data_IF_942998492787
#
_entry.id   IF_942998492787
#
_cell.length_a   1.000
_cell.length_b   1.000
_cell.length_c   1.000
_cell.angle_alpha   90.00
_cell.angle_beta   90.00
_cell.angle_gamma   90.00
#
_symmetry.space_group_name_H-M   'P 1'
#
loop_
_entity.id
_entity.type
_entity.pdbx_description
1 polymer ?
#
# COMPACT_ATOMS: atom_id res chain seq x y z
N UNK A 1 12.61 -8.31 42.58
CA UNK A 1 11.48 -7.53 42.11
C UNK A 1 12.52 -6.88 41.46
N UNK A 2 12.32 -6.16 40.19
CA UNK A 2 13.08 -5.42 39.51
C UNK A 2 12.43 -3.69 39.05
N UNK A 3 12.84 -2.60 39.91
CA UNK A 3 11.87 -1.98 39.93
C UNK A 3 12.91 -0.97 38.43
N UNK A 4 11.81 -0.35 37.28
CA UNK A 4 11.64 0.15 36.32
C UNK A 4 11.71 1.80 36.22
N UNK A 5 12.78 2.49 35.69
CA UNK A 5 12.75 3.74 35.62
C UNK A 5 12.95 4.41 34.66
N UNK A 6 11.91 3.91 33.29
CA UNK A 6 11.94 3.57 31.59
C UNK A 6 11.31 5.05 31.52
N UNK A 7 10.32 5.51 32.22
CA UNK A 7 9.67 7.21 31.80
C UNK A 7 10.77 8.16 31.76
N UNK A 8 11.68 8.61 32.92
CA UNK A 8 12.58 9.17 32.94
C UNK A 8 13.55 8.99 32.05
N UNK A 9 14.43 7.94 31.80
CA UNK A 9 14.97 7.68 30.48
C UNK A 9 14.42 7.87 29.16
N UNK A 10 13.14 7.48 29.22
CA UNK A 10 12.30 8.39 27.86
C UNK A 10 12.49 9.34 27.55
N UNK A 11 12.31 10.12 28.27
CA UNK A 11 12.08 11.78 29.30
C UNK A 11 13.57 12.43 28.82
N UNK A 12 14.97 11.66 28.81
CA UNK A 12 16.10 11.79 28.75
C UNK A 12 16.72 12.08 27.38
N UNK A 13 16.40 11.08 26.80
CA UNK A 13 16.03 10.83 25.21
C UNK A 13 15.07 11.52 24.39
N UNK A 14 14.39 12.40 24.81
CA UNK A 14 13.85 13.23 24.25
C UNK A 14 14.19 14.75 24.55
N UNK A 15 14.71 15.01 25.68
CA UNK A 15 15.78 16.10 26.10
C UNK A 15 17.05 16.13 24.90
N UNK A 16 17.68 15.09 24.72
CA UNK A 16 18.58 14.50 23.98
C UNK A 16 18.31 15.21 22.56
N UNK A 17 17.01 14.84 22.18
CA UNK A 17 16.91 14.70 20.74
C UNK A 17 16.71 16.23 20.43
N UNK A 18 16.45 17.41 21.35
CA UNK A 18 16.15 19.10 21.11
C UNK A 18 17.54 19.84 21.35
N UNK A 19 18.22 19.03 22.41
CA UNK A 19 19.43 19.67 22.32
C UNK A 19 20.62 20.09 21.56
N UNK A 20 20.47 19.85 20.73
CA UNK A 20 21.14 19.96 19.45
C UNK A 20 23.04 19.69 19.33
N UNK A 21 23.33 18.80 20.61
CA UNK A 21 24.30 18.62 20.86
C UNK A 21 25.19 17.06 20.45
N UNK A 22 26.33 17.00 20.17
CA UNK A 22 26.68 15.70 19.72
C UNK A 22 25.99 14.70 18.24
N UNK A 23 25.53 15.42 17.92
CA UNK A 23 24.29 14.77 16.84
C UNK A 23 25.66 14.48 15.97
N UNK A 24 25.15 13.25 14.77
CA UNK A 24 26.10 12.87 13.71
C UNK A 24 25.60 12.19 12.39
N UNK A 25 24.25 12.84 12.48
CA UNK A 25 23.14 12.30 11.38
C UNK A 25 22.40 13.75 11.30
N UNK A 26 22.44 14.12 9.78
CA UNK A 26 21.47 14.79 9.63
C UNK A 26 20.36 14.30 8.34
N UNK A 27 19.16 14.55 8.57
CA UNK A 27 18.03 14.22 8.20
C UNK A 27 17.51 15.31 7.86
N UNK A 28 17.16 15.64 6.38
CA UNK A 28 16.72 16.62 5.89
C UNK A 28 15.40 15.81 5.69
N UNK A 29 14.19 16.19 5.72
CA UNK A 29 12.32 16.13 5.78
C UNK A 29 11.46 16.94 4.54
N UNK A 30 10.64 16.52 3.87
CA UNK A 30 10.27 17.27 2.87
C UNK A 30 10.48 17.77 1.65
N UNK A 31 9.45 18.04 0.87
CA UNK A 31 10.74 18.44 -0.61
C UNK A 31 10.87 19.89 -0.47
N UNK A 32 12.04 20.22 -1.14
CA UNK A 32 12.14 21.81 -1.41
C UNK A 32 11.17 22.48 -1.92
N UNK A 33 11.01 23.85 -1.45
CA UNK A 33 11.90 24.76 -0.79
C UNK A 33 11.05 24.49 0.98
N UNK A 34 10.51 23.45 1.47
CA UNK A 34 9.76 23.38 2.44
C UNK A 34 10.34 22.37 3.04
N UNK A 35 11.54 22.34 2.78
CA UNK A 35 12.54 20.86 3.96
C UNK A 35 12.85 21.91 5.25
N UNK A 36 12.76 20.64 6.11
CA UNK A 36 13.15 21.11 7.70
C UNK A 36 14.09 19.66 7.90
N UNK A 37 15.12 20.47 8.38
CA UNK A 37 16.45 19.99 8.77
C UNK A 37 16.60 19.26 10.69
N UNK A 38 16.70 17.99 10.63
CA UNK A 38 16.70 16.88 12.29
C UNK A 38 17.80 17.31 12.01
N UNK A 39 18.59 17.24 13.17
CA UNK A 39 19.69 17.15 13.57
C UNK A 39 19.55 15.47 14.76
N UNK A 40 20.15 14.71 14.56
CA UNK A 40 20.32 12.96 15.36
C UNK A 40 21.31 12.30 15.89
N UNK A 41 21.13 11.15 16.35
CA UNK A 41 21.94 10.21 17.24
C UNK A 41 22.15 8.91 16.55
N UNK A 42 22.89 8.59 15.65
CA UNK A 42 23.25 7.37 15.18
C UNK A 42 23.08 5.76 15.77
N UNK A 43 23.72 6.00 17.19
CA UNK A 43 23.33 5.08 17.87
C UNK A 43 21.53 4.65 18.36
N UNK A 44 20.84 6.06 18.59
CA UNK A 44 19.30 6.00 19.20
C UNK A 44 18.43 5.38 17.46
N UNK A 45 18.86 5.83 16.16
CA UNK A 45 18.57 5.82 15.42
C UNK A 45 18.68 4.16 14.77
N UNK A 46 19.97 3.41 14.69
CA UNK A 46 20.18 2.66 14.44
C UNK A 46 19.36 0.99 15.50
N UNK A 47 19.50 1.22 16.40
CA UNK A 47 18.41 0.41 17.52
C UNK A 47 16.95 0.41 18.00
N UNK A 48 16.63 1.41 17.12
CA UNK A 48 14.94 1.85 17.13
C UNK A 48 14.23 1.51 15.45
N UNK A 49 14.88 1.45 14.55
CA UNK A 49 14.53 1.25 13.05
C UNK A 49 15.72 0.33 12.53
N UNK A 50 15.19 -0.53 11.33
CA UNK A 50 16.18 -1.32 10.55
C UNK A 50 16.83 -1.23 9.88
N UNK A 51 15.89 -0.02 9.15
CA UNK A 51 16.04 1.06 7.97
C UNK A 51 16.97 2.34 8.24
N UNK A 52 17.02 2.49 9.32
CA UNK A 52 17.75 3.44 9.78
C UNK A 52 19.31 2.88 10.01
N UNK A 53 19.31 1.93 10.70
CA UNK A 53 20.43 0.50 10.47
C UNK A 53 21.12 0.42 9.48
N UNK A 54 20.04 0.47 8.30
CA UNK A 54 20.73 -0.41 7.13
C UNK A 54 21.05 0.96 6.09
N UNK A 55 20.46 2.11 6.54
CA UNK A 55 20.55 3.36 5.95
C UNK A 55 22.09 4.11 6.29
N UNK A 56 21.85 4.06 7.55
CA UNK A 56 23.42 4.46 8.04
C UNK A 56 24.71 3.94 8.13
N UNK A 57 24.41 2.58 7.62
CA UNK A 57 25.55 1.82 7.52
C UNK A 57 26.31 1.74 6.33
N UNK A 58 25.40 2.19 4.85
CA UNK A 58 25.66 2.81 3.57
C UNK A 58 25.85 4.00 3.60
N UNK A 59 25.66 5.03 4.13
CA UNK A 59 25.31 6.62 3.80
C UNK A 59 27.54 6.92 4.01
N UNK A 60 27.81 7.44 3.38
CA UNK A 60 29.38 7.98 3.63
C UNK A 60 28.90 9.03 4.35
N UNK A 61 30.20 9.82 5.36
CA UNK A 61 30.63 10.94 6.11
C UNK A 61 30.73 12.27 5.26
N UNK A 62 30.32 13.29 5.82
CA UNK A 62 31.02 14.63 4.87
C UNK A 62 32.71 14.90 6.04
N UNK A 63 32.63 16.34 5.54
CA UNK A 63 34.06 16.45 6.65
C UNK A 63 34.05 16.58 8.16
N UNK A 64 33.49 16.65 8.21
CA UNK A 64 32.63 17.15 9.47
C UNK A 64 32.52 15.66 10.60
N UNK A 65 32.75 14.62 9.33
CA UNK A 65 31.93 13.28 9.70
C UNK A 65 30.58 13.15 10.06
N UNK A 66 29.76 14.18 9.86
CA UNK A 66 28.11 14.06 10.13
C UNK A 66 27.48 13.31 8.84
N UNK A 67 27.15 12.58 8.85
CA UNK A 67 26.15 11.30 7.74
C UNK A 67 24.53 12.27 7.40
N UNK A 68 24.24 12.23 6.16
CA UNK A 68 23.12 13.10 5.46
C UNK A 68 22.23 11.90 5.47
N UNK A 69 21.17 12.20 5.36
CA UNK A 69 19.49 11.33 4.92
C UNK A 69 18.96 12.43 4.45
N UNK A 70 18.01 12.07 3.27
CA UNK A 70 17.15 12.99 2.54
C UNK A 70 16.04 11.92 2.69
N UNK A 71 15.15 12.33 3.52
CA UNK A 71 13.21 11.95 3.44
C UNK A 71 12.58 13.00 2.39
N UNK A 72 12.61 13.09 1.44
CA UNK A 72 12.01 13.97 0.61
C UNK A 72 10.27 13.81 0.87
N UNK A 73 10.28 12.27 0.96
CA UNK A 73 8.80 12.03 0.70
C UNK A 73 7.83 11.83 1.64
N UNK A 74 8.44 11.93 2.92
CA UNK A 74 7.75 12.02 4.55
C UNK A 74 7.38 13.58 4.59
N UNK A 75 6.35 13.99 5.15
CA UNK A 75 6.38 15.42 5.20
C UNK A 75 6.62 15.71 6.64
N UNK A 76 7.16 17.19 7.46
CA UNK A 76 7.84 17.42 8.45
C UNK A 76 6.80 17.01 9.58
N UNK A 77 5.27 16.89 9.63
CA UNK A 77 4.41 16.86 10.62
C UNK A 77 4.59 15.69 10.71
N UNK A 78 4.64 14.36 10.17
CA UNK A 78 5.14 12.66 10.17
C UNK A 78 5.89 12.85 10.45
N UNK A 79 7.48 12.93 10.27
CA UNK A 79 8.53 12.98 10.91
C UNK A 79 8.80 13.15 12.45
N UNK A 80 8.10 14.48 12.75
CA UNK A 80 8.28 14.84 13.72
C UNK A 80 7.36 14.01 15.26
N UNK A 81 6.36 13.22 14.58
CA UNK A 81 5.85 12.00 15.33
C UNK A 81 6.89 11.25 15.16
N UNK A 82 7.55 10.52 14.00
CA UNK A 82 7.98 9.06 13.80
C UNK A 82 9.61 9.56 14.97
N UNK A 83 10.45 10.69 14.62
CA UNK A 83 11.63 10.68 15.66
C UNK A 83 11.27 10.45 17.01
N UNK A 84 9.93 11.45 17.49
CA UNK A 84 9.59 11.87 18.97
C UNK A 84 9.29 10.22 19.49
N UNK A 85 8.84 9.26 19.06
CA UNK A 85 8.67 7.45 18.86
C UNK A 85 10.29 7.14 18.95
N UNK A 86 11.27 7.20 17.81
CA UNK A 86 11.89 6.75 17.92
C UNK A 86 12.79 7.13 19.30
N UNK A 87 13.30 8.22 19.47
CA UNK A 87 13.69 8.68 21.00
C UNK A 87 12.90 8.31 22.07
N UNK A 88 11.80 8.51 22.34
CA UNK A 88 11.08 8.46 23.61
C UNK A 88 10.01 7.40 23.71
N UNK A 89 9.53 6.40 22.58
CA UNK A 89 9.03 5.36 22.47
C UNK A 89 7.36 5.70 22.48
N UNK A 90 7.17 7.35 22.63
CA UNK A 90 6.21 7.63 22.96
C UNK A 90 5.40 8.09 21.76
N UNK A 91 4.06 7.75 21.65
CA UNK A 91 3.16 8.48 19.97
C UNK A 91 1.44 9.17 20.90
N UNK A 92 1.52 10.27 20.37
CA UNK A 92 0.39 10.88 21.10
C UNK A 92 -1.10 10.57 19.93
N UNK A 93 -1.47 10.11 20.09
CA UNK A 93 -2.92 9.64 18.69
C UNK A 93 -4.41 10.72 18.55
N UNK A 94 -4.48 11.02 20.16
CA UNK A 94 -5.70 11.58 20.46
C UNK A 94 -6.31 12.70 19.97
N UNK A 95 -5.16 13.68 19.08
CA UNK A 95 -5.50 14.70 18.48
C UNK A 95 -5.43 14.36 17.09
N UNK A 96 -4.64 13.34 16.40
CA UNK A 96 -4.42 12.99 15.09
C UNK A 96 -5.66 12.88 14.57
N UNK A 97 -5.99 13.42 13.16
CA UNK A 97 -6.80 12.87 11.88
C UNK A 97 -6.40 11.37 11.75
N UNK A 98 -7.69 11.10 11.41
CA UNK A 98 -7.57 9.13 11.25
C UNK A 98 -6.61 8.83 10.19
N UNK A 99 -6.98 9.91 9.05
CA UNK A 99 -5.59 9.54 7.94
C UNK A 99 -4.46 9.88 8.17
N UNK A 100 -3.87 10.76 9.01
CA UNK A 100 -2.51 10.93 9.23
C UNK A 100 -2.16 9.47 10.17
N UNK A 101 -3.20 8.92 11.12
CA UNK A 101 -2.70 7.95 11.64
C UNK A 101 -2.68 6.79 10.75
N UNK A 102 -3.35 6.63 9.98
CA UNK A 102 -2.65 5.56 8.73
C UNK A 102 -1.61 5.98 7.81
N UNK A 103 -1.23 7.47 7.65
CA UNK A 103 0.22 8.10 7.30
C UNK A 103 1.02 7.19 7.65
N UNK A 104 1.11 7.18 9.12
CA UNK A 104 1.90 7.23 9.96
C UNK A 104 2.43 5.35 10.32
N UNK A 105 1.33 4.78 10.14
CA UNK A 105 1.51 3.37 9.96
C UNK A 105 2.22 2.96 8.81
N UNK A 106 1.86 3.69 7.62
CA UNK A 106 2.43 2.87 6.43
C UNK A 106 3.83 3.69 6.55
N UNK A 107 4.36 5.01 7.10
CA UNK A 107 5.77 5.32 7.23
C UNK A 107 6.56 4.65 8.22
N UNK A 108 5.63 4.16 9.16
CA UNK A 108 6.37 3.63 10.61
C UNK A 108 7.28 1.88 9.55
N UNK A 109 5.80 1.41 8.89
CA UNK A 109 6.30 0.20 8.14
C UNK A 109 7.21 0.49 7.06
N UNK A 110 7.61 1.69 6.35
CA UNK A 110 8.45 1.97 5.64
C UNK A 110 10.12 1.88 6.25
N UNK A 111 9.97 2.67 7.46
CA UNK A 111 10.92 2.99 8.06
C UNK A 111 11.71 1.69 9.33
N UNK A 112 10.79 0.67 8.76
CA UNK A 112 10.88 -0.70 9.56
C UNK A 112 10.84 -0.85 11.27
N UNK A 113 10.18 0.12 11.57
CA UNK A 113 9.52 0.71 13.01
C UNK A 113 8.16 -0.81 13.69
N UNK A 114 8.73 -2.03 13.32
CA UNK A 114 7.78 -3.14 13.59
C UNK A 114 7.03 -3.18 14.68
N UNK A 115 7.15 -2.60 15.89
CA UNK A 115 6.38 -2.67 17.54
C UNK A 115 5.68 -1.22 16.70
N UNK A 116 5.91 0.16 16.59
CA UNK A 116 4.83 1.04 15.99
C UNK A 116 3.98 0.35 15.27
N UNK A 117 4.07 -0.05 13.61
CA UNK A 117 3.94 -0.92 12.82
C UNK A 117 2.29 -1.35 13.36
N UNK A 118 2.65 -2.60 14.22
CA UNK A 118 1.91 -3.01 14.35
C UNK A 118 0.70 -2.46 15.44
N UNK A 119 1.19 -1.95 16.42
CA UNK A 119 0.56 -0.67 16.96
C UNK A 119 -0.36 -0.19 16.39
N UNK A 120 -0.17 0.89 15.68
CA UNK A 120 -0.76 1.63 14.66
C UNK A 120 -1.78 0.56 14.03
N UNK A 121 -1.24 -0.42 13.26
CA UNK A 121 -2.35 -1.41 12.70
C UNK A 121 -3.66 -1.88 13.94
N UNK A 122 -3.29 -2.11 14.96
CA UNK A 122 -4.45 -2.66 15.84
C UNK A 122 -5.15 -1.66 16.25
N UNK A 123 -4.97 -0.48 16.15
CA UNK A 123 -5.48 1.00 16.41
C UNK A 123 -6.69 1.59 15.70
N UNK A 124 -5.91 1.01 14.54
CA UNK A 124 -6.57 1.74 13.26
C UNK A 124 -7.86 0.77 13.61
N UNK A 125 -7.80 -1.34 13.33
CA UNK A 125 -8.56 -1.65 13.25
C UNK A 125 -9.50 -1.92 14.46
N UNK A 126 -9.65 -1.43 15.36
CA UNK A 126 -10.31 -1.70 16.76
C UNK A 126 -10.21 -0.25 17.09
N UNK A 127 -10.49 0.88 16.74
CA UNK A 127 -11.12 2.12 17.43
C UNK A 127 -11.48 3.22 16.40
N UNK A 128 -10.85 2.46 15.01
CA UNK A 128 -11.45 3.45 13.96
C UNK A 128 -11.89 2.58 12.55
N UNK A 129 -12.20 0.98 12.91
CA UNK A 129 -12.94 0.58 12.16
C UNK A 129 -13.80 1.32 10.85
N UNK A 130 -14.68 2.30 11.35
CA UNK A 130 -15.85 3.04 10.59
C UNK A 130 -15.50 3.71 9.67
N UNK A 131 -14.11 4.27 9.94
CA UNK A 131 -13.16 4.81 8.67
C UNK A 131 -12.80 4.36 7.46
N UNK A 132 -11.69 2.97 7.84
CA UNK A 132 -11.41 2.18 7.07
C UNK A 132 -12.14 1.55 6.10
N UNK A 133 -13.69 1.38 7.08
CA UNK A 133 -14.74 0.85 5.88
C UNK A 133 -15.33 1.44 4.94
N UNK A 134 -15.16 3.25 5.16
CA UNK A 134 -15.21 4.56 4.35
C UNK A 134 -14.19 4.72 3.28
N UNK A 135 -12.66 4.29 3.38
CA UNK A 135 -12.43 4.43 2.51
C UNK A 135 -11.10 2.74 2.21
N UNK A 136 -12.79 1.78 2.02
CA UNK A 136 -11.70 0.39 1.88
C UNK A 136 -10.90 0.38 1.17
N UNK A 137 -11.27 0.63 -0.28
CA UNK A 137 -10.42 0.28 -1.76
C UNK A 137 -9.49 1.59 -1.78
N UNK A 138 -9.26 2.33 -1.10
CA UNK A 138 -7.46 2.99 -0.62
C UNK A 138 -6.62 1.83 0.13
N UNK A 139 -7.62 1.25 1.17
CA UNK A 139 -6.75 1.07 2.55
C UNK A 139 -6.81 -0.75 1.51
N UNK A 140 -7.40 -1.45 1.13
CA UNK A 140 -6.78 -2.54 0.66
C UNK A 140 -5.87 -2.40 -0.48
N UNK A 141 -5.79 -1.77 -1.39
CA UNK A 141 -4.84 -1.49 -2.09
C UNK A 141 -3.11 -1.20 -1.55
N UNK A 142 -3.16 -0.63 -0.41
CA UNK A 142 -2.33 -0.48 0.11
C UNK A 142 -1.90 -1.59 0.64
N UNK A 143 -2.91 -2.28 1.34
CA UNK A 143 -2.45 -3.38 2.18
C UNK A 143 -2.00 -4.37 1.13
N UNK A 144 -2.77 -4.94 -0.20
CA UNK A 144 -2.43 -5.88 -1.05
C UNK A 144 -0.74 -5.38 -1.59
N UNK A 145 -0.34 -4.64 -1.26
CA UNK A 145 0.81 -4.10 -2.11
C UNK A 145 2.10 -4.31 -1.01
N UNK A 146 1.58 -4.61 0.16
CA UNK A 146 2.68 -4.46 1.86
C UNK A 146 2.11 -6.17 2.44
N UNK A 147 3.49 -6.89 1.97
CA UNK A 147 2.84 -8.82 2.43
C UNK A 147 2.90 -8.59 4.21
N UNK A 148 3.49 -7.50 4.94
CA UNK A 148 4.10 -6.61 5.76
C UNK A 148 3.07 -6.22 6.99
N UNK A 149 2.02 -5.93 6.71
CA UNK A 149 0.94 -5.39 7.26
C UNK A 149 -0.11 -6.42 7.23
N UNK A 150 0.64 -7.60 8.10
CA UNK A 150 -0.57 -8.85 8.31
C UNK A 150 -1.68 -8.30 8.85
N UNK A 151 -1.87 -7.85 9.88
CA UNK A 151 -3.37 -7.44 10.49
C UNK A 151 -4.20 -6.49 9.89
N UNK A 152 -3.85 -5.53 9.34
CA UNK A 152 -4.76 -4.75 7.88
C UNK A 152 -4.90 -5.71 6.93
N UNK A 153 -4.33 -6.69 6.56
CA UNK A 153 -4.08 -7.60 5.40
C UNK A 153 -5.78 -8.48 5.81
N UNK A 154 -5.76 -8.98 7.02
CA UNK A 154 -6.60 -10.05 7.19
C UNK A 154 -7.85 -9.61 7.18
N UNK A 155 -7.63 -8.08 8.24
CA UNK A 155 -8.95 -7.01 8.11
C UNK A 155 -9.62 -6.79 6.91
N UNK A 156 -9.00 -6.80 5.98
CA UNK A 156 -9.42 -6.36 4.54
C UNK A 156 -10.44 -7.96 4.16
N UNK A 157 -9.18 -8.75 3.88
CA UNK A 157 -9.61 -10.43 3.10
C UNK A 157 -11.02 -10.36 3.85
N UNK A 158 -11.07 -10.87 5.87
CA UNK A 158 -12.31 -11.21 5.99
C UNK A 158 -13.35 -10.31 5.90
N UNK A 159 -13.39 -9.00 5.29
CA UNK A 159 -14.19 -8.52 4.65
C UNK A 159 -14.38 -8.71 3.09
N UNK A 160 -13.82 -8.39 2.26
CA UNK A 160 -13.77 -8.88 0.78
C UNK A 160 -14.17 -10.28 0.95
N UNK A 161 -13.91 -11.28 1.00
CA UNK A 161 -14.69 -12.49 1.37
C UNK A 161 -16.24 -12.54 1.36
N UNK A 162 -16.89 -11.99 2.11
CA UNK A 162 -18.45 -11.78 2.71
C UNK A 162 -18.99 -10.82 1.52
N UNK A 163 -18.35 -9.28 1.34
CA UNK A 163 -18.81 -8.09 0.47
C UNK A 163 -17.38 -7.65 -0.63
N UNK A 164 -17.60 -8.49 -1.80
CA UNK A 164 -16.48 -8.24 -2.70
C UNK A 164 -16.99 -7.03 -3.51
N UNK A 165 -18.00 -6.68 -3.42
CA UNK A 165 -19.01 -5.57 -4.26
C UNK A 165 -18.31 -4.26 -3.57
N UNK A 166 -17.84 -4.24 -2.26
CA UNK A 166 -16.95 -3.23 -1.56
C UNK A 166 -15.66 -2.79 -2.32
N UNK A 167 -15.30 -3.29 -3.22
CA UNK A 167 -14.23 -2.92 -4.32
C UNK A 167 -14.59 -2.75 -5.31
N UNK A 168 -15.52 -4.02 -6.05
CA UNK A 168 -15.47 -4.49 -7.33
C UNK A 168 -16.92 -3.08 -7.64
N UNK A 169 -17.61 -2.46 -6.87
CA UNK A 169 -18.35 -1.20 -7.33
C UNK A 169 -18.06 0.03 -6.78
N UNK A 170 -16.63 -0.11 -6.14
CA UNK A 170 -16.20 1.34 -6.16
C UNK A 170 -16.22 2.26 -7.33
N UNK A 171 -15.88 3.47 -7.21
CA UNK A 171 -15.82 4.77 -7.75
C UNK A 171 -14.42 4.09 -8.58
N UNK A 172 -13.52 3.88 -7.82
CA UNK A 172 -12.36 3.65 -8.16
C UNK A 172 -11.86 2.80 -8.51
N UNK A 173 -12.85 1.42 -8.60
CA UNK A 173 -12.54 0.04 -9.46
C UNK A 173 -11.60 0.27 -10.70
N UNK A 174 -11.68 1.12 -11.24
CA UNK A 174 -10.85 1.12 -12.64
C UNK A 174 -10.08 1.67 -12.53
N UNK A 175 -9.32 2.65 -11.57
CA UNK A 175 -7.88 2.78 -11.15
C UNK A 175 -7.26 1.73 -10.32
N UNK A 176 -7.28 0.84 -9.57
CA UNK A 176 -6.97 0.02 -8.95
C UNK A 176 -5.63 -0.59 -9.78
N UNK A 177 -4.48 -0.86 -9.03
CA UNK A 177 -3.19 -1.32 -10.14
C UNK A 177 -3.78 -2.73 -9.95
N UNK A 178 -3.13 -3.24 -11.26
CA UNK A 178 -3.08 -4.78 -12.27
C UNK A 178 -2.65 -5.74 -10.49
N UNK A 179 -1.54 -5.56 -9.79
CA UNK A 179 -1.22 -6.27 -8.80
C UNK A 179 -2.39 -6.75 -7.55
N UNK A 180 -2.64 -5.23 -7.16
CA UNK A 180 -3.92 -5.67 -6.01
C UNK A 180 -5.66 -6.60 -6.87
N UNK A 181 -5.53 -6.33 -8.17
CA UNK A 181 -6.37 -7.12 -8.68
C UNK A 181 -6.33 -8.41 -8.85
N UNK A 182 -4.88 -8.59 -9.66
CA UNK A 182 -4.87 -10.29 -9.55
C UNK A 182 -4.70 -10.58 -7.99
N UNK A 183 -4.40 -9.56 -7.29
CA UNK A 183 -4.59 -10.84 -6.31
C UNK A 183 -5.83 -11.32 -5.35
N UNK A 184 -6.91 -10.25 -5.75
CA UNK A 184 -8.36 -10.33 -5.31
C UNK A 184 -9.01 -11.73 -6.27
N UNK A 185 -8.69 -11.51 -7.82
CA UNK A 185 -9.09 -12.87 -9.00
C UNK A 185 -8.76 -13.92 -8.29
N UNK A 186 -7.61 -14.03 -7.39
CA UNK A 186 -6.82 -15.20 -7.68
C UNK A 186 -7.84 -15.94 -6.05
N UNK A 187 -8.48 -15.31 -5.54
CA UNK A 187 -8.82 -15.63 -4.53
C UNK A 187 -10.21 -16.87 -4.79
N UNK A 188 -10.29 -17.84 -4.47
CA UNK A 188 -11.50 -19.18 -4.16
C UNK A 188 -12.95 -18.75 -3.42
N UNK A 189 -12.19 -17.86 -3.01
CA UNK A 189 -13.50 -17.97 -1.67
C UNK A 189 -14.27 -16.46 -1.67
N UNK A 190 -14.28 -15.60 -2.37
CA UNK A 190 -15.07 -14.80 -2.81
C UNK A 190 -16.61 -14.98 -3.21
N UNK A 191 -17.81 -14.49 -2.64
CA UNK A 191 -19.17 -14.40 -2.67
C UNK A 191 -19.39 -14.03 -3.46
N UNK A 192 -19.03 -13.99 -5.45
CA UNK A 192 -19.46 -13.56 -6.24
C UNK A 192 -18.96 -14.83 -7.34
N UNK A 193 -20.07 -14.79 -8.17
CA UNK A 193 -20.22 -15.29 -9.19
C UNK A 193 -19.10 -15.21 -10.23
N UNK A 194 -18.26 -15.93 -10.96
CA UNK A 194 -17.23 -15.48 -11.42
C UNK A 194 -17.75 -14.95 -12.97
N UNK A 195 -19.06 -14.52 -13.22
CA UNK A 195 -19.10 -14.06 -14.45
C UNK A 195 -18.96 -12.40 -14.25
N UNK A 196 -19.22 -12.04 -12.96
CA UNK A 196 -19.41 -11.19 -12.21
C UNK A 196 -17.98 -10.13 -12.57
N UNK A 197 -17.23 -11.49 -12.00
CA UNK A 197 -15.53 -11.09 -11.92
C UNK A 197 -15.24 -10.49 -13.50
N UNK A 198 -15.60 -11.63 -14.41
CA UNK A 198 -15.30 -11.32 -15.70
C UNK A 198 -15.88 -10.08 -16.53
N UNK A 199 -16.95 -9.61 -16.08
CA UNK A 199 -17.79 -8.48 -16.52
C UNK A 199 -17.06 -7.37 -15.78
N UNK A 200 -16.06 -6.86 -14.74
CA UNK A 200 -15.94 -6.10 -14.23
C UNK A 200 -13.88 -6.40 -14.52
N UNK A 201 -13.65 -7.06 -14.87
CA UNK A 201 -11.91 -7.02 -15.34
C UNK A 201 -12.27 -6.53 -16.82
N UNK A 202 -13.05 -6.60 -17.51
CA UNK A 202 -13.49 -6.45 -19.00
C UNK A 202 -13.65 -4.74 -18.80
N UNK A 203 -14.21 -4.39 -17.93
CA UNK A 203 -14.77 -2.86 -17.28
C UNK A 203 -13.38 -2.32 -17.31
N UNK A 204 -12.71 -3.17 -16.15
CA UNK A 204 -11.81 -2.41 -15.99
C UNK A 204 -10.35 -2.40 -17.22
N UNK A 205 -9.76 -3.59 -18.00
CA UNK A 205 -9.16 -3.43 -19.02
C UNK A 205 -9.80 -2.48 -20.30
N UNK A 206 -11.02 -2.52 -20.31
CA UNK A 206 -11.18 -1.34 -21.01
C UNK A 206 -11.18 -0.23 -20.68
N UNK A 207 -11.18 0.40 -19.39
CA UNK A 207 -10.77 1.95 -18.97
C UNK A 207 -9.23 2.06 -18.74
N UNK A 208 -8.25 0.57 -18.64
CA UNK A 208 -7.13 1.09 -19.12
C UNK A 208 -6.71 1.34 -20.53
N UNK A 209 -7.37 1.10 -21.30
CA UNK A 209 -7.42 1.43 -23.18
C UNK A 209 -7.98 2.46 -23.13
N UNK A 210 -7.73 3.69 -23.49
CA UNK A 210 -8.49 4.51 -23.51
C UNK A 210 -9.00 5.11 -25.44
N UNK A 211 -7.98 4.02 -25.91
CA UNK A 211 -8.13 4.83 -27.37
C UNK A 211 -9.30 3.54 -28.04
N UNK A 212 -10.09 2.66 -27.01
CA UNK A 212 -11.16 1.74 -27.31
C UNK A 212 -12.13 2.72 -27.82
N UNK A 213 -13.04 2.25 -29.33
CA UNK A 213 -14.65 2.67 -29.04
C UNK A 213 -15.34 2.31 -27.74
N UNK A 214 -16.42 3.18 -27.82
CA UNK A 214 -17.32 2.41 -26.67
C UNK A 214 -18.10 1.31 -26.49
N UNK A 215 -18.71 0.86 -27.77
CA UNK A 215 -18.96 -0.67 -27.99
C UNK A 215 -17.98 -1.54 -28.43
N UNK A 216 -18.31 -2.74 -28.00
CA UNK A 216 -17.60 -4.35 -28.34
C UNK A 216 -17.53 -4.32 -30.16
N UNK A 217 -18.44 -4.04 -30.44
CA UNK A 217 -19.36 -4.24 -32.01
C UNK A 217 -18.70 -3.58 -33.04
N UNK A 218 -17.93 -2.36 -32.51
CA UNK A 218 -17.21 -1.69 -33.56
C UNK A 218 -15.77 -1.31 -33.31
N UNK A 219 -15.61 -2.86 -32.86
CA UNK A 219 -13.68 -2.79 -32.25
C UNK A 219 -12.87 -3.67 -33.49
N UNK A 220 -11.98 -2.68 -34.27
CA UNK A 220 -11.24 -3.31 -34.90
C UNK A 220 -10.43 -4.75 -34.56
N UNK A 221 -9.15 -5.30 -35.34
CA UNK A 221 -8.48 -6.51 -34.48
C UNK A 221 -7.14 -6.16 -33.58
N UNK A 222 -6.91 -5.17 -34.21
CA UNK A 222 -5.83 -4.41 -33.15
C UNK A 222 -6.42 -4.01 -31.86
N UNK A 223 -7.63 -3.36 -31.87
CA UNK A 223 -8.73 -2.80 -30.39
C UNK A 223 -8.37 -4.53 -29.64
N UNK A 224 -9.11 -4.88 -30.16
CA UNK A 224 -9.00 -6.41 -29.26
C UNK A 224 -7.22 -7.06 -29.13
N UNK A 225 -6.71 -7.07 -29.78
CA UNK A 225 -5.28 -7.42 -29.48
C UNK A 225 -4.54 -6.36 -28.35
N UNK A 226 -5.19 -4.86 -28.24
CA UNK A 226 -4.82 -3.97 -27.24
C UNK A 226 -5.45 -4.53 -26.23
N UNK A 227 -6.40 -4.61 -25.67
CA UNK A 227 -7.47 -4.87 -24.89
C UNK A 227 -6.62 -6.53 -24.23
N UNK A 228 -6.60 -7.52 -24.87
CA UNK A 228 -5.80 -8.85 -25.04
C UNK A 228 -4.36 -8.50 -24.51
N UNK A 229 -3.73 -7.87 -24.17
CA UNK A 229 -2.12 -8.00 -23.64
C UNK A 229 -2.62 -6.90 -22.60
N UNK A 230 -3.36 -5.82 -22.44
CA UNK A 230 -4.07 -5.25 -20.87
C UNK A 230 -4.31 -6.44 -20.16
N UNK A 231 -5.13 -7.34 -20.53
CA UNK A 231 -5.66 -8.40 -19.86
C UNK A 231 -4.48 -9.77 -19.77
N UNK A 232 -3.85 -9.81 -20.43
CA UNK A 232 -2.85 -11.33 -20.43
C UNK A 232 -3.14 -11.85 -19.38
N UNK A 233 -2.62 -11.17 -18.13
CA UNK A 233 -2.36 -11.71 -16.54
C UNK A 233 -3.56 -12.27 -16.32
N UNK A 234 -4.90 -11.45 -16.52
CA UNK A 234 -6.42 -12.05 -16.01
C UNK A 234 -6.60 -12.88 -16.31
N UNK A 235 -6.95 -13.38 -17.73
CA UNK A 235 -7.44 -14.29 -18.15
C UNK A 235 -7.05 -15.48 -17.73
N UNK A 236 -5.78 -15.98 -17.31
CA UNK A 236 -5.79 -17.15 -17.07
C UNK A 236 -6.55 -17.36 -15.81
N UNK A 237 -6.77 -16.34 -15.00
CA UNK A 237 -7.45 -16.58 -13.92
C UNK A 237 -8.76 -16.74 -13.75
N UNK A 238 -9.51 -16.38 -14.86
CA UNK A 238 -10.64 -17.03 -14.81
C UNK A 238 -10.84 -18.24 -15.15
N UNK A 239 -12.60 -18.46 -14.02
CA UNK A 239 -12.63 -19.96 -13.96
C UNK A 239 -13.61 -20.22 -14.86
N UNK A 240 -13.46 -20.05 -16.06
CA UNK A 240 -14.62 -20.07 -16.95
C UNK A 240 -15.49 -21.33 -17.38
N UNK A 241 -14.94 -22.50 -16.50
CA UNK A 241 -15.91 -23.70 -16.19
C UNK A 241 -17.20 -23.28 -14.78
N UNK A 242 -16.91 -22.27 -14.17
CA UNK A 242 -17.85 -22.07 -13.29
C UNK A 242 -18.73 -20.90 -13.73
N UNK A 243 -18.56 -20.69 -14.48
CA UNK A 243 -19.36 -19.39 -15.67
C UNK A 243 -21.02 -20.86 -16.20
N UNK A 244 -21.74 -19.99 -16.07
CA UNK A 244 -23.31 -21.24 -16.97
C UNK A 244 -22.76 -20.89 -18.86
N UNK A 245 -23.80 -21.67 -19.27
CA UNK A 245 -23.51 -21.30 -20.66
C UNK A 245 -24.37 -20.20 -21.48
N UNK A 246 -25.62 -20.01 -20.67
CA UNK A 246 -25.47 -18.62 -21.27
C UNK A 246 -24.52 -17.32 -20.28
N UNK A 247 -24.02 -17.41 -19.64
CA UNK A 247 -23.31 -16.59 -19.07
C UNK A 247 -21.89 -16.52 -20.05
N UNK A 248 -21.25 -17.30 -20.51
CA UNK A 248 -20.43 -17.82 -21.44
C UNK A 248 -20.80 -16.55 -23.27
N UNK A 249 -22.24 -17.33 -23.48
CA UNK A 249 -22.84 -16.66 -24.91
C UNK A 249 -22.78 -15.24 -24.30
N UNK A 250 -23.56 -14.66 -23.64
CA UNK A 250 -23.77 -13.36 -23.51
C UNK A 250 -22.50 -12.55 -23.19
N UNK A 251 -21.63 -12.90 -22.15
CA UNK A 251 -20.75 -12.32 -21.27
C UNK A 251 -18.94 -12.28 -21.88
N UNK A 252 -19.19 -13.55 -22.57
CA UNK A 252 -17.40 -14.21 -23.06
C UNK A 252 -17.15 -14.02 -24.08
N UNK A 253 -18.05 -14.66 -25.25
CA UNK A 253 -18.39 -14.57 -26.13
C UNK A 253 -18.18 -13.15 -27.32
N UNK A 254 -18.82 -11.50 -26.34
CA UNK A 254 -18.77 -10.82 -27.24
C UNK A 254 -17.32 -10.60 -27.91
N UNK A 255 -16.48 -11.00 -26.90
CA UNK A 255 -14.78 -10.98 -26.38
C UNK A 255 -13.61 -11.97 -27.09
N UNK A 256 -14.52 -13.09 -27.62
CA UNK A 256 -13.69 -14.65 -28.25
C UNK A 256 -12.49 -14.24 -28.23
N UNK A 257 -12.08 -12.89 -28.98
CA UNK A 257 -10.63 -12.42 -29.64
C UNK A 257 -9.78 -12.54 -29.49
N UNK A 258 -9.93 -11.87 -27.62
CA UNK A 258 -9.30 -11.71 -26.47
C UNK A 258 -8.31 -12.99 -26.08
N UNK A 259 -9.07 -14.01 -26.24
CA UNK A 259 -9.03 -15.44 -25.41
C UNK A 259 -8.45 -16.71 -26.87
N UNK A 260 -8.59 -15.93 -28.47
CA UNK A 260 -7.61 -16.74 -29.34
C UNK A 260 -6.24 -17.14 -28.87
N UNK A 261 -5.79 -17.85 -29.09
CA UNK A 261 -4.02 -17.94 -29.03
C UNK A 261 -3.87 -17.27 -30.95
N UNK A 262 -2.91 -16.79 -30.78
CA UNK A 262 -2.45 -16.03 -31.84
C UNK A 262 -1.82 -17.25 -32.57
N UNK A 263 -2.96 -17.58 -33.86
CA UNK A 263 -2.58 -18.89 -34.39
C UNK A 263 -1.26 -18.07 -35.56
N UNK A 264 0.25 -18.31 -34.81
CA UNK A 264 1.51 -18.41 -35.54
C UNK A 264 0.98 -19.90 -36.77
N UNK A 265 0.89 -19.24 -37.54
CA UNK A 265 1.25 -19.54 -39.29
C UNK A 265 1.56 -21.36 -39.21
N UNK A 266 0.56 -22.17 -39.30
CA UNK A 266 1.16 -23.67 -40.11
C UNK A 266 0.30 -23.31 -41.61
N UNK A 267 1.19 -23.23 -42.39
CA UNK A 267 1.87 -23.82 -43.48
C UNK A 267 3.21 -23.55 -43.62
#
# INVERSE_FOLDING_TARGET
MASKFLEKLSNNYLELLDDEEDFNVIINVGKSPNNKIFQAHSPVLRYRSLYFRNKLANTGKDENNIKMIDLNHISIQQFEIIIKYIYGGVILLEKLETSLIFELMLIAHELLCDELTKYLELHLIESKASWLRLHFTQIYEQSSQNNELLELQNWCNNIIVKYPHKIFNSENFNSLQETALISLIRRDDLQMEEVKIWNYIIKWGIAQTPSLPSEPKDWSQENFQTLKTTLNNFLPLIRYFQMSKEDIINNVQPYYQILEKISGKIY
#
